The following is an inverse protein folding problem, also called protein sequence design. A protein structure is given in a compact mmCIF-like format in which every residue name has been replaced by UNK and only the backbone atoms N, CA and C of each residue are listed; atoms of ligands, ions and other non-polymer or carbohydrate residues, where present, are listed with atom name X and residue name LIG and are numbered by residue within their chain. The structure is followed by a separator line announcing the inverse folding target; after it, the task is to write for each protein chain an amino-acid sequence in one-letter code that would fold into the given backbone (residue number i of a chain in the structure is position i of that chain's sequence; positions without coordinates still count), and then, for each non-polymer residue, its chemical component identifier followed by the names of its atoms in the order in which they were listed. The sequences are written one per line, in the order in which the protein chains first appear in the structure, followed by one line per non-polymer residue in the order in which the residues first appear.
data_IF_192042395633
#
_entry.id   IF_192042395633
#
_cell.length_a   1.000
_cell.length_b   1.000
_cell.length_c   1.000
_cell.angle_alpha   90.00
_cell.angle_beta   90.00
_cell.angle_gamma   90.00
#
_symmetry.space_group_name_H-M   'P 1'
#
loop_
_entity.id
_entity.type
_entity.pdbx_description
1 polymer ?
#
# COMPACT_ATOMS: atom_id res chain seq x y z
N UNK A 1 18.25 104.93 9.61
CA UNK A 1 18.34 105.85 8.67
C UNK A 1 19.52 104.66 7.85
N UNK A 2 20.58 105.33 7.83
CA UNK A 2 21.75 104.47 6.49
C UNK A 2 22.41 103.67 7.55
N UNK A 3 22.71 103.67 8.80
CA UNK A 3 22.82 102.79 9.55
C UNK A 3 22.69 101.56 10.08
N UNK A 4 21.49 101.48 9.88
CA UNK A 4 20.40 100.46 10.35
C UNK A 4 20.30 99.41 9.11
N UNK A 5 20.27 100.26 7.91
CA UNK A 5 20.10 99.49 6.24
C UNK A 5 21.80 98.61 6.18
N UNK A 6 23.08 99.45 6.78
CA UNK A 6 23.97 98.50 6.75
C UNK A 6 24.13 97.29 7.31
N UNK A 7 23.74 97.62 9.03
CA UNK A 7 23.85 96.48 9.77
C UNK A 7 22.31 95.38 9.37
N UNK A 8 21.72 95.14 8.59
CA UNK A 8 20.71 94.35 8.16
C UNK A 8 21.47 93.57 7.27
N UNK A 9 22.22 94.42 6.51
CA UNK A 9 23.08 93.69 5.10
C UNK A 9 23.63 93.29 5.27
N UNK A 10 24.65 93.22 6.80
CA UNK A 10 25.54 92.44 7.11
C UNK A 10 25.24 91.48 7.92
N UNK A 11 24.25 91.68 8.77
CA UNK A 11 23.28 90.19 9.14
C UNK A 11 22.98 88.92 7.71
N UNK A 12 22.48 90.20 6.81
CA UNK A 12 21.86 89.29 5.80
C UNK A 12 23.16 88.04 5.17
N UNK A 13 24.46 89.03 5.22
CA UNK A 13 25.32 88.52 4.37
C UNK A 13 26.03 87.23 5.25
N UNK A 14 25.90 87.91 6.97
CA UNK A 14 26.35 86.66 7.54
C UNK A 14 25.11 85.12 7.64
N UNK A 15 23.76 85.78 7.08
CA UNK A 15 22.79 84.67 7.11
C UNK A 15 23.24 83.76 5.45
N UNK A 16 24.05 84.62 5.25
CA UNK A 16 24.12 84.03 3.41
C UNK A 16 24.95 83.18 3.34
N UNK A 17 26.51 83.21 4.38
CA UNK A 17 27.31 82.68 4.42
C UNK A 17 27.08 81.41 5.57
N UNK A 18 26.44 81.38 6.24
CA UNK A 18 25.90 80.02 7.19
C UNK A 18 25.35 79.38 6.52
N UNK A 19 24.51 79.78 5.05
CA UNK A 19 24.07 78.27 4.10
C UNK A 19 24.64 77.53 3.43
N UNK A 20 25.45 76.47 4.20
CA UNK A 20 26.44 75.98 3.34
C UNK A 20 25.68 74.29 2.75
N UNK A 21 25.67 74.99 1.36
CA UNK A 21 24.66 74.52 0.10
C UNK A 21 26.14 73.25 -0.50
N UNK A 22 25.67 72.28 0.12
CA UNK A 22 26.55 71.13 -0.40
C UNK A 22 25.55 70.50 -1.52
N UNK A 23 25.72 70.55 -2.98
CA UNK A 23 24.94 70.15 -4.02
C UNK A 23 24.81 68.56 -4.28
N UNK A 24 25.65 68.11 -3.48
CA UNK A 24 26.00 66.56 -3.43
C UNK A 24 25.14 65.93 -2.50
N UNK A 25 25.29 66.44 -1.77
CA UNK A 25 24.43 66.08 -0.41
C UNK A 25 22.97 66.62 -0.86
N UNK A 26 22.40 67.52 -1.49
CA UNK A 26 20.86 67.38 -2.11
C UNK A 26 20.81 66.75 -3.08
N UNK A 27 22.12 66.21 -3.90
CA UNK A 27 21.15 65.18 -4.98
C UNK A 27 21.45 64.18 -4.59
N UNK A 28 21.97 63.37 -3.06
CA UNK A 28 21.41 62.30 -2.59
C UNK A 28 20.25 62.26 -2.20
N UNK A 29 19.80 63.34 -1.52
CA UNK A 29 18.41 63.82 -0.91
C UNK A 29 17.67 63.59 -1.42
N UNK A 30 17.70 64.21 -2.51
CA UNK A 30 16.46 64.10 -3.81
C UNK A 30 16.77 62.87 -4.39
N UNK A 31 17.43 61.95 -4.65
CA UNK A 31 17.35 60.68 -5.01
C UNK A 31 16.62 59.96 -3.96
N UNK A 32 16.93 59.78 -2.70
CA UNK A 32 16.63 59.07 -1.75
C UNK A 32 14.59 59.66 -1.66
N UNK A 33 14.53 61.01 -1.73
CA UNK A 33 12.91 61.37 -1.48
C UNK A 33 12.50 60.81 -2.49
N UNK A 34 13.15 60.46 -4.31
CA UNK A 34 12.45 59.95 -5.67
C UNK A 34 12.23 58.74 -5.37
N UNK A 35 13.18 57.84 -4.60
CA UNK A 35 13.08 56.35 -4.34
C UNK A 35 11.85 56.22 -3.80
N UNK A 36 11.58 56.78 -2.34
CA UNK A 36 10.55 56.55 -1.45
C UNK A 36 9.42 56.94 -2.18
N UNK A 37 8.83 57.91 -2.89
CA UNK A 37 8.16 58.48 -3.37
C UNK A 37 7.63 57.46 -4.17
N UNK A 38 8.38 57.10 -5.40
CA UNK A 38 8.22 55.63 -6.20
C UNK A 38 7.71 54.44 -5.47
N UNK A 39 8.41 53.97 -4.31
CA UNK A 39 7.69 52.92 -3.44
C UNK A 39 6.49 53.53 -2.95
N UNK A 40 6.04 54.26 -2.28
CA UNK A 40 4.65 55.08 -2.01
C UNK A 40 3.79 54.68 -3.04
N UNK A 41 3.93 54.96 -4.04
CA UNK A 41 2.74 54.77 -5.47
C UNK A 41 2.78 53.71 -5.39
N UNK A 42 4.02 52.02 -5.57
CA UNK A 42 3.56 51.44 -6.26
C UNK A 42 2.72 50.24 -4.89
N UNK A 43 3.27 50.43 -3.56
CA UNK A 43 2.84 50.16 -1.89
C UNK A 43 1.82 50.40 -1.63
N UNK A 44 1.65 51.94 -1.61
CA UNK A 44 0.09 52.63 -1.28
C UNK A 44 0.59 53.59 0.13
N UNK A 45 0.97 55.13 -0.31
CA UNK A 45 0.36 56.23 0.30
C UNK A 45 1.75 56.25 1.02
N UNK A 46 1.78 55.86 2.56
CA UNK A 46 3.39 56.29 3.09
C UNK A 46 4.37 55.13 3.92
N UNK A 47 5.26 55.57 4.85
CA UNK A 47 6.38 54.55 4.75
C UNK A 47 5.85 53.50 5.42
N UNK A 48 5.19 53.99 6.38
CA UNK A 48 4.63 52.53 7.73
C UNK A 48 3.95 51.78 6.77
N UNK A 49 2.87 51.95 5.78
CA UNK A 49 2.20 50.92 4.97
C UNK A 49 3.74 49.91 3.90
N UNK A 50 4.44 50.61 3.31
CA UNK A 50 5.42 49.93 2.60
C UNK A 50 6.47 48.94 3.53
N UNK A 51 6.76 49.34 4.71
CA UNK A 51 7.32 48.39 6.09
C UNK A 51 6.27 47.62 6.40
N UNK A 52 5.11 47.24 6.14
CA UNK A 52 4.60 46.41 6.76
C UNK A 52 4.15 44.91 5.37
N UNK A 53 4.21 45.89 4.43
CA UNK A 53 3.93 45.45 3.52
C UNK A 53 5.31 44.39 2.80
N UNK A 54 6.41 45.19 3.02
CA UNK A 54 7.75 44.41 3.56
C UNK A 54 7.61 43.28 4.45
N UNK A 55 7.33 43.46 5.44
CA UNK A 55 6.97 42.33 6.77
C UNK A 55 6.34 41.20 6.20
N UNK A 56 4.98 41.53 5.51
CA UNK A 56 3.81 41.07 4.90
C UNK A 56 4.61 39.63 4.15
N UNK A 57 5.40 40.22 2.55
CA UNK A 57 5.91 39.82 1.79
C UNK A 57 7.23 38.87 2.66
N UNK A 58 8.10 39.14 2.99
CA UNK A 58 9.14 38.66 3.49
C UNK A 58 8.63 36.83 4.94
N UNK A 59 7.19 37.21 5.83
CA UNK A 59 7.01 35.86 6.42
C UNK A 59 6.53 35.33 5.03
N UNK A 60 5.58 35.72 4.00
CA UNK A 60 5.14 34.84 3.07
C UNK A 60 5.87 34.05 2.17
N UNK A 61 7.17 34.78 1.93
CA UNK A 61 8.16 34.07 1.32
C UNK A 61 9.06 32.74 2.49
N UNK A 62 9.25 33.62 3.48
CA UNK A 62 9.67 32.15 4.63
C UNK A 62 8.98 31.41 5.02
N UNK A 63 7.46 31.29 4.74
CA UNK A 63 6.71 29.96 4.93
C UNK A 63 6.60 29.30 3.66
N UNK A 64 6.78 29.91 2.55
CA UNK A 64 6.78 29.68 0.83
C UNK A 64 8.29 28.16 0.76
N UNK A 65 8.98 28.80 1.78
CA UNK A 65 10.40 28.26 1.60
C UNK A 65 10.67 27.23 2.44
N UNK A 66 9.51 27.40 4.28
CA UNK A 66 9.16 26.25 4.50
C UNK A 66 8.66 25.13 3.90
N UNK A 67 7.42 25.30 2.92
CA UNK A 67 6.53 24.55 2.49
C UNK A 67 7.64 23.30 1.52
N UNK A 68 8.22 24.10 1.08
CA UNK A 68 9.35 23.81 0.02
C UNK A 68 10.08 22.50 0.43
N UNK A 69 10.98 22.88 1.44
CA UNK A 69 11.95 22.43 1.86
C UNK A 69 10.90 21.27 2.71
N UNK A 70 9.61 20.95 3.74
CA UNK A 70 8.73 19.99 3.60
C UNK A 70 8.57 18.80 2.48
N UNK A 71 8.23 19.18 1.47
CA UNK A 71 8.07 18.79 0.33
C UNK A 71 9.54 17.88 -0.41
N UNK A 72 10.39 18.81 0.00
CA UNK A 72 11.53 17.66 -0.59
C UNK A 72 11.95 16.52 0.47
N UNK A 73 11.70 17.09 1.68
CA UNK A 73 11.94 16.01 2.82
C UNK A 73 11.28 14.70 2.85
N UNK A 74 9.77 15.20 2.00
CA UNK A 74 7.96 14.56 2.73
C UNK A 74 8.69 13.34 1.02
N UNK A 75 9.12 13.88 -0.40
CA UNK A 75 9.72 13.16 -1.49
C UNK A 75 10.55 12.19 -1.34
N UNK A 76 11.81 12.65 -0.02
CA UNK A 76 12.85 11.61 0.32
C UNK A 76 12.36 10.32 0.92
N UNK A 77 11.14 10.72 1.85
CA UNK A 77 10.31 9.70 2.88
C UNK A 77 9.99 8.69 1.39
N UNK A 78 8.99 9.15 0.75
CA UNK A 78 8.23 8.36 -0.21
C UNK A 78 9.45 7.34 -0.99
N UNK A 79 10.39 8.04 -1.34
CA UNK A 79 11.27 7.21 -1.93
C UNK A 79 11.80 6.24 -1.21
N UNK A 80 12.32 6.38 -0.43
CA UNK A 80 13.09 5.55 0.99
C UNK A 80 12.31 4.11 1.21
N UNK A 81 10.52 4.48 1.34
CA UNK A 81 9.50 3.62 1.27
C UNK A 81 9.34 2.67 0.40
N UNK A 82 9.00 3.37 -1.02
CA UNK A 82 9.39 2.38 -2.34
C UNK A 82 10.62 1.60 -2.27
N UNK A 83 11.70 2.01 -2.02
CA UNK A 83 12.89 1.13 -2.10
C UNK A 83 12.27 -0.51 -1.13
N UNK A 84 12.44 0.04 0.37
CA UNK A 84 11.86 -0.72 0.97
C UNK A 84 10.77 -2.09 0.71
N UNK A 85 9.51 -1.19 0.11
CA UNK A 85 8.20 -2.18 -0.27
C UNK A 85 8.37 -2.97 -1.49
N UNK A 86 9.46 -2.35 -2.30
CA UNK A 86 9.58 -3.03 -3.29
C UNK A 86 10.49 -4.50 -2.84
N UNK A 87 11.74 -4.50 -2.07
CA UNK A 87 12.21 -5.43 -1.33
C UNK A 87 10.82 -6.29 -0.73
N UNK A 88 10.58 -5.98 0.42
CA UNK A 88 9.69 -6.50 0.72
C UNK A 88 8.72 -7.49 -0.17
N UNK A 89 8.13 -7.09 -0.80
CA UNK A 89 7.05 -7.32 -2.01
C UNK A 89 7.48 -8.43 -2.98
N UNK A 90 9.07 -8.39 -3.10
CA UNK A 90 9.36 -9.15 -3.79
C UNK A 90 10.34 -10.45 -3.14
N UNK A 91 10.03 -10.18 -2.26
CA UNK A 91 10.94 -11.56 -1.03
C UNK A 91 9.60 -12.11 -0.71
N UNK A 92 8.43 -11.53 -0.31
CA UNK A 92 7.00 -12.14 0.16
C UNK A 92 6.60 -13.04 -1.34
N UNK A 93 7.24 -12.22 -2.67
CA UNK A 93 6.92 -13.18 -3.70
C UNK A 93 7.51 -14.69 -3.87
N UNK A 94 8.99 -14.42 -4.03
CA UNK A 94 9.71 -15.43 -3.82
C UNK A 94 9.17 -16.31 -2.72
N UNK A 95 9.06 -15.93 -1.38
CA UNK A 95 8.58 -16.73 0.08
C UNK A 95 6.89 -17.87 -0.54
N UNK A 96 6.54 -16.91 -1.50
CA UNK A 96 5.01 -18.05 -2.08
C UNK A 96 5.16 -18.92 -3.25
N UNK A 97 6.32 -18.38 -3.96
CA UNK A 97 5.65 -19.36 -4.82
C UNK A 97 7.32 -20.56 -4.43
N UNK A 98 7.77 -20.20 -3.56
CA UNK A 98 9.06 -21.62 -3.27
C UNK A 98 7.68 -22.71 -2.29
N UNK A 99 6.68 -21.98 -1.47
CA UNK A 99 5.83 -22.20 -0.45
C UNK A 99 4.82 -23.52 -0.94
N UNK A 100 4.36 -22.62 -2.57
CA UNK A 100 3.60 -23.37 -3.34
C UNK A 100 3.81 -24.81 -3.81
N UNK A 101 5.32 -25.30 -4.04
CA UNK A 101 6.05 -26.19 -4.87
C UNK A 101 5.64 -26.82 -3.47
N UNK A 102 5.81 -26.85 -2.14
CA UNK A 102 5.38 -27.75 -1.35
C UNK A 102 4.34 -28.38 -0.90
N UNK A 103 3.44 -26.85 -0.54
CA UNK A 103 2.23 -26.91 -0.71
C UNK A 103 1.31 -28.35 -1.80
N UNK A 104 1.56 -27.87 -2.89
CA UNK A 104 1.07 -28.66 -4.08
C UNK A 104 1.61 -30.06 -3.62
N UNK A 105 2.83 -30.58 -3.51
CA UNK A 105 3.26 -31.60 -3.35
C UNK A 105 2.50 -32.29 -2.33
N UNK A 106 2.17 -31.55 -0.90
CA UNK A 106 1.79 -31.97 0.41
C UNK A 106 0.37 -32.57 -0.15
N UNK A 107 -0.35 -31.51 -0.91
CA UNK A 107 -2.11 -31.93 -1.02
C UNK A 107 -2.15 -33.07 -1.83
N UNK A 108 -1.32 -32.94 -2.93
CA UNK A 108 -1.65 -34.06 -4.13
C UNK A 108 -1.15 -35.50 -3.09
N UNK A 109 -0.35 -35.66 -2.49
CA UNK A 109 0.21 -36.76 -1.55
C UNK A 109 -1.52 -37.00 -0.23
N UNK A 110 -2.13 -36.27 0.43
CA UNK A 110 -3.31 -36.37 0.60
C UNK A 110 -4.88 -36.49 0.08
N UNK A 111 -4.61 -36.31 -1.22
CA UNK A 111 -5.53 -36.41 -2.07
C UNK A 111 -5.69 -37.68 -2.96
N UNK A 112 -4.26 -38.11 -3.26
CA UNK A 112 -3.68 -39.72 -3.55
C UNK A 112 -4.16 -40.77 -2.36
N UNK A 113 -4.12 -40.22 -1.07
CA UNK A 113 -4.70 -41.05 0.07
C UNK A 113 -6.31 -41.43 -0.30
N UNK A 114 -7.11 -40.43 -0.57
CA UNK A 114 -8.32 -40.43 -0.63
C UNK A 114 -8.79 -40.77 -1.87
N UNK A 115 -7.90 -41.40 -3.02
CA UNK A 115 -8.54 -42.18 -4.56
C UNK A 115 -8.41 -41.32 -5.14
N UNK A 116 -7.74 -40.35 -5.08
CA UNK A 116 -7.17 -39.25 -6.62
C UNK A 116 -5.89 -39.38 -6.85
N UNK A 117 -5.94 -40.55 -7.61
CA UNK A 117 -4.55 -41.18 -7.48
C UNK A 117 -3.57 -40.41 -8.71
N UNK A 118 -4.57 -39.96 -9.89
CA UNK A 118 -3.38 -39.01 -11.38
C UNK A 118 -3.94 -37.36 -10.77
N UNK A 119 -4.41 -36.94 -9.82
CA UNK A 119 -5.21 -35.36 -9.39
C UNK A 119 -3.45 -34.91 -9.96
N UNK A 120 -3.72 -33.93 -10.53
CA UNK A 120 -2.79 -32.60 -10.40
C UNK A 120 -3.80 -31.03 -10.20
N UNK A 121 -2.79 -30.55 -9.26
CA UNK A 121 -2.84 -29.30 -8.55
C UNK A 121 -1.94 -27.62 -8.98
N UNK A 122 -2.37 -27.04 -9.34
CA UNK A 122 -1.17 -26.26 -9.92
C UNK A 122 -1.58 -24.95 -8.71
N UNK A 123 -0.24 -24.01 -8.97
CA UNK A 123 -0.85 -22.47 -8.25
C UNK A 123 -0.20 -21.31 -8.96
N UNK A 124 -0.68 -20.72 -9.49
CA UNK A 124 -0.48 -20.16 -11.13
C UNK A 124 -0.27 -18.78 -10.24
N UNK A 125 0.99 -17.73 -10.15
CA UNK A 125 1.05 -16.67 -10.10
C UNK A 125 0.97 -15.69 -11.27
N UNK A 126 -0.23 -14.77 -11.02
CA UNK A 126 -0.41 -13.95 -12.19
C UNK A 126 0.36 -11.90 -11.68
N UNK A 127 1.15 -12.20 -12.01
CA UNK A 127 1.94 -10.73 -12.11
C UNK A 127 1.49 -9.50 -13.06
N UNK A 128 0.49 -8.98 -12.83
CA UNK A 128 -0.37 -7.48 -13.46
C UNK A 128 0.80 -6.60 -13.85
N UNK A 129 0.62 -6.25 -15.04
CA UNK A 129 2.03 -5.18 -15.10
C UNK A 129 1.01 -3.81 -14.92
N UNK A 130 2.61 -2.90 -14.82
CA UNK A 130 2.14 -1.47 -14.20
C UNK A 130 3.32 -0.66 -14.58
N UNK A 131 3.31 -0.30 -15.29
CA UNK A 131 4.43 0.76 -16.12
C UNK A 131 4.56 2.16 -15.22
N UNK A 132 3.35 2.30 -14.46
CA UNK A 132 3.63 3.57 -13.32
C UNK A 132 4.50 3.30 -12.20
N UNK A 133 4.03 1.85 -11.88
CA UNK A 133 4.55 0.90 -10.56
C UNK A 133 6.31 1.49 -10.19
N UNK A 134 6.57 1.37 -9.29
CA UNK A 134 7.82 1.55 -8.81
C UNK A 134 8.65 0.07 -8.09
N UNK A 135 7.81 -1.35 -8.77
CA UNK A 135 8.28 -2.34 -8.44
C UNK A 135 8.35 -3.01 -9.32
N UNK A 136 9.74 -3.68 -9.47
CA UNK A 136 10.18 -4.46 -10.92
C UNK A 136 10.35 -5.99 -9.92
N UNK A 137 10.01 -6.98 -10.86
CA UNK A 137 9.65 -8.16 -10.87
C UNK A 137 9.65 -9.10 -11.61
N UNK A 138 10.56 -9.84 -12.07
CA UNK A 138 10.95 -10.49 -13.45
C UNK A 138 11.19 -10.01 -14.50
N UNK A 139 11.96 -8.87 -14.39
CA UNK A 139 11.76 -7.52 -15.32
C UNK A 139 10.99 -7.13 -16.27
N UNK A 140 10.14 -7.00 -15.52
CA UNK A 140 8.76 -6.00 -15.72
C UNK A 140 8.24 -5.28 -14.64
N UNK A 141 7.75 -4.05 -14.75
CA UNK A 141 7.15 -3.09 -13.56
C UNK A 141 5.61 -3.87 -13.11
N UNK A 142 5.41 -4.17 -12.34
CA UNK A 142 4.45 -4.99 -11.36
C UNK A 142 2.95 -4.20 -10.58
N UNK A 143 2.14 -3.99 -10.56
CA UNK A 143 1.16 -3.78 -9.69
C UNK A 143 1.38 -4.37 -8.48
N UNK A 144 1.11 -3.29 -7.51
CA UNK A 144 0.82 -3.52 -5.89
C UNK A 144 -0.37 -3.60 -5.69
N UNK A 145 -0.63 -4.57 -4.91
CA UNK A 145 -2.11 -4.44 -4.14
C UNK A 145 -1.75 -4.38 -2.37
N UNK A 146 -2.48 -4.73 -1.60
CA UNK A 146 -2.45 -4.07 0.01
C UNK A 146 -2.28 -6.17 0.62
N UNK A 147 -1.86 -6.72 -0.65
CA UNK A 147 -1.53 -8.18 -0.32
C UNK A 147 -0.09 -8.28 -0.46
N UNK A 148 0.57 -7.74 -1.50
CA UNK A 148 1.62 -7.85 -1.97
C UNK A 148 1.94 -7.77 -3.78
N UNK A 149 2.45 -7.78 -4.34
CA UNK A 149 2.52 -8.32 -5.89
C UNK A 149 1.83 -9.72 -6.37
N UNK A 150 1.51 -9.89 -7.39
CA UNK A 150 0.50 -10.72 -8.20
C UNK A 150 -0.31 -10.74 -7.18
N UNK A 151 -1.32 -11.64 -8.14
CA UNK A 151 -2.51 -12.56 -7.51
C UNK A 151 -2.52 -14.07 -7.85
N UNK A 152 -2.99 -14.75 -6.97
CA UNK A 152 -2.49 -16.22 -7.17
C UNK A 152 -4.20 -17.31 -7.20
N UNK A 153 -3.81 -18.06 -8.03
CA UNK A 153 -5.29 -18.98 -8.77
C UNK A 153 -4.60 -20.37 -8.38
N UNK A 154 -5.46 -20.84 -7.94
CA UNK A 154 -5.51 -22.54 -8.14
C UNK A 154 -6.11 -23.02 -8.61
N UNK A 155 -5.28 -23.71 -9.48
CA UNK A 155 -5.87 -25.20 -11.05
C UNK A 155 -5.78 -26.22 -10.44
N UNK A 156 -6.69 -27.29 -10.92
CA UNK A 156 -6.94 -28.25 -10.31
C UNK A 156 -7.56 -29.37 -11.27
N UNK A 157 -7.16 -30.43 -11.30
CA UNK A 157 -7.26 -31.46 -13.05
C UNK A 157 -7.58 -32.59 -11.68
N UNK A 158 -8.86 -33.00 -11.75
CA UNK A 158 -8.81 -34.77 -10.56
C UNK A 158 -8.56 -35.94 -11.72
N UNK A 159 -8.68 -35.68 -13.05
CA UNK A 159 -8.72 -37.19 -13.78
C UNK A 159 -7.06 -36.99 -14.68
N UNK A 160 -6.75 -38.02 -15.22
CA UNK A 160 -6.03 -37.84 -16.29
C UNK A 160 -6.57 -37.42 -17.71
N UNK A 161 -5.96 -36.40 -18.31
CA UNK A 161 -6.65 -35.91 -19.88
C UNK A 161 -7.43 -34.90 -19.89
N UNK A 162 -8.33 -34.71 -18.42
CA UNK A 162 -8.39 -33.14 -18.09
C UNK A 162 -8.08 -31.95 -18.00
N UNK A 163 -7.88 -30.78 -18.71
CA UNK A 163 -7.31 -29.48 -18.39
C UNK A 163 -7.53 -29.40 -16.86
N UNK A 164 -6.54 -28.38 -16.67
CA UNK A 164 -6.59 -27.69 -15.40
C UNK A 164 -7.65 -26.21 -15.29
N UNK A 165 -8.33 -26.47 -14.22
CA UNK A 165 -9.13 -25.27 -14.38
C UNK A 165 -9.24 -25.29 -12.61
N UNK A 166 -9.82 -23.57 -12.72
CA UNK A 166 -9.89 -22.80 -11.58
C UNK A 166 -10.50 -23.75 -10.82
N UNK A 167 -10.72 -23.50 -9.92
CA UNK A 167 -11.79 -24.76 -8.16
C UNK A 167 -12.78 -24.16 -8.55
N UNK A 168 -13.08 -23.15 -8.66
CA UNK A 168 -14.90 -22.55 -8.90
C UNK A 168 -15.06 -23.33 -10.08
N UNK A 169 -14.19 -23.98 -11.22
CA UNK A 169 -15.21 -24.56 -12.25
C UNK A 169 -14.83 -25.99 -12.27
N UNK A 170 -14.77 -26.75 -10.83
CA UNK A 170 -14.96 -28.13 -11.05
C UNK A 170 -16.08 -28.23 -10.94
N UNK A 171 -16.57 -29.80 -11.85
CA UNK A 171 -17.78 -29.91 -11.80
C UNK A 171 -18.58 -31.43 -10.72
N UNK A 172 -17.47 -31.79 -9.96
CA UNK A 172 -18.23 -32.65 -8.84
C UNK A 172 -18.15 -32.17 -7.82
N UNK A 173 -19.23 -32.24 -7.26
CA UNK A 173 -19.22 -31.67 -5.68
C UNK A 173 -18.55 -32.70 -4.41
N UNK A 174 -18.53 -34.27 -5.05
CA UNK A 174 -17.71 -34.88 -4.24
C UNK A 174 -16.14 -35.07 -4.10
N UNK A 175 -15.77 -34.32 -5.15
CA UNK A 175 -14.31 -33.89 -5.82
C UNK A 175 -13.76 -32.87 -4.91
N UNK A 176 -14.75 -31.90 -5.09
CA UNK A 176 -14.82 -30.22 -4.17
C UNK A 176 -14.37 -30.71 -2.65
N UNK A 177 -15.47 -31.65 -2.25
CA UNK A 177 -15.28 -31.88 -0.80
C UNK A 177 -14.15 -32.76 -0.36
N UNK A 178 -13.51 -34.02 -1.23
CA UNK A 178 -12.50 -34.61 -1.20
C UNK A 178 -11.07 -33.48 -0.99
N UNK A 179 -11.00 -32.53 -2.04
CA UNK A 179 -9.57 -31.82 -2.33
C UNK A 179 -10.06 -30.68 -0.80
N UNK A 180 -11.53 -30.34 -0.39
CA UNK A 180 -11.31 -29.42 0.41
C UNK A 180 -10.80 -30.06 2.21
N UNK A 181 -11.46 -31.66 1.93
CA UNK A 181 -10.73 -32.27 2.97
C UNK A 181 -9.27 -32.69 3.25
N UNK A 182 -8.49 -32.33 2.00
CA UNK A 182 -7.08 -32.73 2.12
C UNK A 182 -6.37 -31.56 2.62
N UNK A 183 -7.10 -30.21 1.82
CA UNK A 183 -6.76 -29.08 2.30
C UNK A 183 -6.63 -28.41 3.87
N UNK A 184 -7.98 -28.74 4.61
CA UNK A 184 -8.41 -28.65 5.81
C UNK A 184 -7.54 -29.80 6.78
N UNK A 185 -7.44 -31.16 6.30
CA UNK A 185 -6.13 -31.85 7.18
C UNK A 185 -4.83 -30.97 6.58
N UNK A 186 -4.61 -30.80 5.77
CA UNK A 186 -2.89 -30.27 5.92
C UNK A 186 -2.78 -28.97 6.58
N UNK A 187 -4.01 -28.59 6.76
CA UNK A 187 -4.12 -26.89 7.81
C UNK A 187 -4.53 -26.71 8.42
N UNK A 188 -5.06 -27.90 9.06
CA UNK A 188 -5.97 -27.50 10.46
C UNK A 188 -5.43 -26.91 11.84
N UNK A 189 -4.13 -26.69 11.80
CA UNK A 189 -3.56 -26.43 13.04
C UNK A 189 -3.89 -24.85 12.60
N UNK A 190 -3.28 -24.25 11.57
CA UNK A 190 -3.71 -22.53 11.35
C UNK A 190 -4.66 -22.28 10.87
N UNK A 191 -5.90 -23.29 10.61
CA UNK A 191 -7.77 -22.84 10.42
C UNK A 191 -8.17 -22.68 11.72
N UNK A 192 -8.45 -21.00 11.53
CA UNK A 192 -9.18 -20.45 12.76
C UNK A 192 -10.76 -21.14 12.52
N UNK A 193 -11.23 -21.45 11.67
CA UNK A 193 -12.62 -22.34 11.81
C UNK A 193 -13.05 -23.38 12.52
N UNK A 194 -13.74 -23.56 13.37
CA UNK A 194 -14.36 -24.49 14.56
C UNK A 194 -14.98 -25.47 14.58
N UNK A 195 -16.05 -25.27 13.36
CA UNK A 195 -17.07 -25.80 12.80
C UNK A 195 -17.01 -26.02 11.02
N UNK A 196 -17.13 -27.46 10.85
CA UNK A 196 -16.49 -27.44 9.32
C UNK A 196 -18.34 -28.80 8.91
N UNK A 197 -18.79 -28.42 8.04
CA UNK A 197 -19.86 -29.63 7.16
C UNK A 197 -18.87 -29.67 6.32
N UNK A 198 -18.88 -31.10 5.68
CA UNK A 198 -18.79 -31.91 4.91
C UNK A 198 -19.81 -32.70 3.97
N UNK A 199 -20.34 -32.65 2.92
CA UNK A 199 -21.21 -33.11 2.46
C UNK A 199 -20.27 -33.76 0.78
N UNK A 200 -21.21 -35.04 0.46
CA UNK A 200 -20.49 -35.66 -0.40
C UNK A 200 -19.41 -36.47 -0.80
N UNK A 201 -18.60 -36.44 0.49
CA UNK A 201 -17.17 -36.52 0.51
C UNK A 201 -17.14 -37.85 0.24
N UNK A 202 -18.17 -38.81 0.74
CA UNK A 202 -18.23 -40.29 -0.23
C UNK A 202 -18.79 -40.73 -1.54
N UNK A 203 -18.53 -39.75 -2.04
CA UNK A 203 -19.39 -39.70 -3.34
C UNK A 203 -18.23 -40.84 -4.22
N UNK A 204 -18.56 -41.48 -4.92
CA UNK A 204 -17.93 -42.29 -5.59
C UNK A 204 -16.84 -43.40 -4.95
N UNK A 205 -16.71 -43.26 -4.12
CA UNK A 205 -15.90 -44.05 -3.10
C UNK A 205 -16.10 -44.90 -2.14
N UNK A 206 -15.37 -46.45 -2.02
CA UNK A 206 -15.71 -47.22 -1.39
C UNK A 206 -14.56 -47.93 -0.74
N UNK A 207 -14.83 -49.29 0.01
CA UNK A 207 -13.80 -49.58 0.78
C UNK A 207 -12.49 -48.96 1.67
N UNK A 208 -11.85 -49.53 1.49
CA UNK A 208 -10.51 -48.91 1.94
C UNK A 208 -10.36 -47.48 2.26
N UNK A 209 -10.93 -46.65 0.58
CA UNK A 209 -10.95 -45.36 0.58
C UNK A 209 -11.56 -44.31 1.34
N UNK A 210 -13.19 -45.12 1.72
CA UNK A 210 -13.78 -44.58 2.47
C UNK A 210 -13.59 -44.93 4.13
N UNK A 211 -12.87 -45.69 4.07
CA UNK A 211 -11.87 -45.96 5.68
C UNK A 211 -10.60 -44.51 6.36
N UNK A 212 -10.06 -44.36 4.95
CA UNK A 212 -9.35 -43.38 4.87
C UNK A 212 -9.76 -41.71 5.51
N UNK A 213 -11.31 -41.86 4.00
CA UNK A 213 -11.85 -40.85 4.53
C UNK A 213 -12.15 -40.46 6.02
N UNK A 214 -12.84 -41.29 6.63
CA UNK A 214 -13.12 -41.57 8.11
C UNK A 214 -12.44 -41.41 9.07
N UNK A 215 -10.68 -41.98 8.76
CA UNK A 215 -9.90 -41.64 9.51
C UNK A 215 -9.15 -40.18 9.59
N UNK A 216 -9.66 -39.32 8.45
CA UNK A 216 -9.09 -37.76 8.25
C UNK A 216 -9.53 -36.87 8.47
N UNK A 217 -11.35 -37.54 8.62
CA UNK A 217 -12.62 -36.52 9.26
C UNK A 217 -12.41 -36.90 10.91
N UNK A 218 -12.30 -37.74 11.08
CA UNK A 218 -11.65 -38.12 12.48
C UNK A 218 -10.40 -37.16 13.58
N UNK A 219 -9.48 -37.37 12.40
CA UNK A 219 -8.39 -36.49 13.16
C UNK A 219 -8.80 -35.00 13.40
N UNK A 220 -9.29 -34.67 12.41
CA UNK A 220 -9.55 -32.91 12.13
C UNK A 220 -10.91 -32.96 13.45
N UNK A 221 -11.48 -33.73 13.62
CA UNK A 221 -12.58 -33.72 14.92
C UNK A 221 -11.80 -33.83 16.27
N UNK A 222 -10.24 -34.18 16.39
CA UNK A 222 -9.86 -34.03 17.50
C UNK A 222 -10.11 -32.10 18.26
N UNK A 223 -9.62 -31.38 17.23
CA UNK A 223 -9.84 -30.30 17.47
C UNK A 223 -10.85 -28.99 16.56
N UNK A 224 -11.44 -29.65 16.26
CA UNK A 224 -12.93 -29.08 15.75
C UNK A 224 -13.80 -30.06 15.45
N UNK A 225 -15.10 -29.17 15.66
CA UNK A 225 -16.42 -29.87 15.34
C UNK A 225 -16.70 -30.53 14.05
N UNK A 226 -16.49 -31.32 13.46
CA UNK A 226 -17.05 -31.97 11.91
C UNK A 226 -18.81 -32.85 11.78
N UNK A 227 -19.40 -32.08 11.27
CA UNK A 227 -20.81 -32.81 10.58
C UNK A 227 -20.36 -33.37 9.34
N UNK A 228 -20.76 -34.39 9.33
CA UNK A 228 -20.39 -35.44 8.07
C UNK A 228 -21.67 -36.30 7.30
N UNK A 229 -22.09 -35.98 6.47
CA UNK A 229 -23.25 -36.44 5.98
C UNK A 229 -22.88 -37.85 4.90
N UNK A 230 -23.56 -38.82 5.59
CA UNK A 230 -22.65 -40.15 4.38
C UNK A 230 -23.79 -41.10 4.76
N UNK A 231 -23.30 -42.07 3.93
CA UNK A 231 -24.04 -43.35 3.93
C UNK A 231 -23.52 -44.53 3.64
N UNK A 232 -22.15 -44.51 4.20
CA UNK A 232 -21.42 -45.35 4.14
C UNK A 232 -20.65 -45.80 5.59
N UNK A 233 -20.84 -47.12 6.31
CA UNK A 233 -20.69 -47.33 7.32
C UNK A 233 -19.02 -47.09 8.00
N UNK A 234 -18.01 -47.13 7.24
CA UNK A 234 -16.55 -47.03 7.23
C UNK A 234 -16.44 -45.79 7.50
N UNK A 235 -17.48 -44.32 7.34
CA UNK A 235 -17.19 -43.16 7.64
C UNK A 235 -18.06 -43.45 8.94
N UNK A 236 -19.47 -43.62 9.16
CA UNK A 236 -20.36 -43.03 10.45
C UNK A 236 -19.53 -43.66 11.61
N UNK A 237 -19.08 -45.16 11.10
CA UNK A 237 -18.18 -46.07 12.78
C UNK A 237 -17.29 -45.19 13.08
N UNK A 238 -16.76 -44.25 12.58
CA UNK A 238 -15.52 -43.28 12.84
C UNK A 238 -15.78 -42.16 13.47
N UNK A 239 -17.21 -41.89 13.52
CA UNK A 239 -18.05 -40.23 14.34
C UNK A 239 -18.00 -40.57 16.02
N UNK A 240 -18.44 -40.08 16.68
CA UNK A 240 -18.11 -39.33 18.22
C UNK A 240 -20.13 -39.64 18.21
N UNK A 241 -20.58 -39.06 17.76
CA UNK A 241 -21.95 -39.24 17.91
C UNK A 241 -22.55 -39.79 16.71
N UNK A 242 -23.52 -40.04 16.31
CA UNK A 242 -23.83 -40.62 14.74
C UNK A 242 -25.62 -40.32 15.01
N UNK A 243 -26.24 -39.70 13.78
CA UNK A 243 -27.09 -39.39 13.99
C UNK A 243 -27.94 -40.03 12.43
N UNK A 244 -28.98 -40.26 13.09
CA UNK A 244 -29.67 -40.90 12.07
C UNK A 244 -31.48 -40.48 11.57
N UNK A 245 -31.04 -39.98 10.03
CA UNK A 245 -32.51 -39.32 9.20
C UNK A 245 -33.09 -40.29 8.85
N UNK A 246 -34.77 -40.68 8.88
CA UNK A 246 -35.74 -41.41 8.75
C UNK A 246 -36.10 -40.90 7.38
#
# INVERSE_FOLDING_TARGET
GFYEIEELVEELRDYSHKIDFNPSRLEEIEDRLAEINGLKRKYGGDIATILNHREKIAKELDTLSSFQKNMKEMQKYIKSHHVTLSQLSTALAKKREKTAILFKKNVEKELRDLGMNDVKLEVQFLYEADESGFISFQNQAVKLNSTGIGTIEFLFSPNPGEDLRPLVKIASGGELSRLMLALKSNLHKQDVIPVMIFDEVDNGIGGKIAEVVGNKLKKIAIEKQVFCITHLPQIAGKAISHFIVF
#
